data_IF_022225154529
#
_entry.id   IF_022225154529
#
_cell.length_a   1.000
_cell.length_b   1.000
_cell.length_c   1.000
_cell.angle_alpha   90.00
_cell.angle_beta   90.00
_cell.angle_gamma   90.00
#
_symmetry.space_group_name_H-M   'P 1'
#
loop_
_entity.id
_entity.type
_entity.pdbx_description
1 polymer ?
#
# COMPACT_ATOMS: atom_id res chain seq x y z
N UNK A 1 -13.60 17.77 51.65
CA UNK A 1 -15.18 18.50 51.70
C UNK A 1 -14.43 20.08 51.76
N UNK A 2 -14.46 20.59 50.51
CA UNK A 2 -15.98 20.49 49.60
C UNK A 2 -15.20 19.97 48.01
N UNK A 3 -15.84 19.23 47.46
CA UNK A 3 -16.75 19.22 46.16
C UNK A 3 -16.03 20.15 45.06
N UNK A 4 -15.70 18.90 44.15
CA UNK A 4 -16.95 18.41 42.64
C UNK A 4 -17.07 19.56 42.28
N UNK A 5 -16.33 19.24 40.66
CA UNK A 5 -17.36 19.32 39.63
C UNK A 5 -16.95 18.43 38.29
N UNK A 6 -17.68 17.82 37.99
CA UNK A 6 -17.87 16.78 37.05
C UNK A 6 -18.27 17.92 35.26
N UNK A 7 -17.20 18.24 34.07
CA UNK A 7 -18.20 17.91 33.19
C UNK A 7 -17.09 17.65 31.86
N UNK A 8 -17.54 16.34 31.03
CA UNK A 8 -17.76 15.95 29.66
C UNK A 8 -16.29 16.19 28.34
N UNK A 9 -16.14 14.84 28.44
CA UNK A 9 -15.61 14.22 27.38
C UNK A 9 -16.44 15.25 26.24
N UNK A 10 -16.16 15.23 24.75
CA UNK A 10 -16.11 15.22 23.58
C UNK A 10 -14.45 14.40 22.62
N UNK A 11 -15.20 13.41 22.10
CA UNK A 11 -14.28 12.45 21.29
C UNK A 11 -14.52 13.43 19.56
N UNK A 12 -13.57 13.81 19.02
CA UNK A 12 -13.11 13.93 18.02
C UNK A 12 -12.67 13.40 17.23
N UNK A 13 -13.16 12.16 15.84
CA UNK A 13 -12.68 11.10 14.89
C UNK A 13 -12.65 11.70 13.63
N UNK A 14 -12.01 12.23 13.55
CA UNK A 14 -10.99 12.10 12.35
C UNK A 14 -10.90 11.15 11.35
N UNK A 15 -11.49 10.94 10.65
CA UNK A 15 -11.07 9.96 9.92
C UNK A 15 -10.01 10.42 8.74
N UNK A 16 -8.77 10.27 8.42
CA UNK A 16 -7.92 10.41 7.47
C UNK A 16 -8.47 9.59 6.18
N UNK A 17 -8.86 10.80 5.29
CA UNK A 17 -9.12 9.81 3.51
C UNK A 17 -7.71 8.96 3.20
N UNK A 18 -7.98 7.91 2.94
CA UNK A 18 -7.31 7.11 2.28
C UNK A 18 -6.68 8.03 0.70
N UNK A 19 -6.00 7.99 -0.15
CA UNK A 19 -5.35 8.44 -1.43
C UNK A 19 -5.81 7.67 -2.54
N UNK A 20 -6.60 6.82 -1.96
CA UNK A 20 -6.41 4.95 -3.09
C UNK A 20 -7.59 5.20 -3.26
N UNK A 21 -8.73 5.50 -4.41
CA UNK A 21 -9.83 4.41 -4.20
C UNK A 21 -9.39 2.99 -5.15
N UNK A 22 -10.11 2.10 -4.13
CA UNK A 22 -10.20 0.90 -4.82
C UNK A 22 -11.34 0.78 -5.45
N UNK A 23 -11.06 0.26 -6.98
CA UNK A 23 -12.10 -0.24 -7.57
C UNK A 23 -12.51 -1.76 -6.73
N UNK A 24 -13.95 -1.25 -6.65
CA UNK A 24 -15.23 -2.34 -6.24
C UNK A 24 -16.15 -2.53 -7.27
N UNK A 25 -15.02 -3.70 -8.26
CA UNK A 25 -16.39 -4.73 -8.75
C UNK A 25 -17.11 -5.56 -7.92
N UNK A 26 -18.38 -5.22 -7.77
CA UNK A 26 -19.35 -6.54 -7.60
C UNK A 26 -20.81 -6.38 -8.24
N UNK A 27 -20.78 -7.17 -8.75
CA UNK A 27 -21.95 -8.30 -9.56
C UNK A 27 -23.32 -7.81 -8.75
N UNK A 28 -23.83 -8.05 -10.45
CA UNK A 28 -25.80 -8.37 -10.65
C UNK A 28 -25.96 -9.28 -9.34
N UNK A 29 -27.38 -8.55 -8.68
CA UNK A 29 -28.74 -9.50 -8.51
C UNK A 29 -29.89 -9.15 -9.06
N UNK A 30 -30.26 -9.60 -9.71
CA UNK A 30 -31.94 -9.40 -11.04
C UNK A 30 -32.90 -9.89 -9.97
N UNK A 31 -34.35 -9.79 -10.23
CA UNK A 31 -35.57 -9.98 -9.92
C UNK A 31 -36.38 -9.05 -8.53
N UNK A 32 -37.31 -8.31 -9.11
CA UNK A 32 -38.32 -8.91 -10.02
C UNK A 32 -39.79 -7.88 -9.34
N UNK A 33 -40.37 -7.70 -10.36
CA UNK A 33 -41.91 -7.23 -9.76
C UNK A 33 -42.67 -6.44 -8.99
N UNK A 34 -43.53 -5.77 -8.85
CA UNK A 34 -44.88 -6.16 -8.77
C UNK A 34 -45.46 -4.27 -8.21
N UNK A 35 -46.77 -3.83 -8.16
CA UNK A 35 -47.61 -3.09 -8.87
C UNK A 35 -47.99 -2.62 -7.63
N UNK A 36 -48.53 -0.98 -7.42
CA UNK A 36 -49.93 -0.48 -6.81
C UNK A 36 -50.03 1.18 -7.12
N UNK A 37 -50.83 1.78 -8.07
CA UNK A 37 -51.24 2.56 -8.50
C UNK A 37 -51.50 3.96 -7.50
N UNK A 38 -51.28 5.25 -6.96
CA UNK A 38 -51.56 6.18 -6.91
C UNK A 38 -52.10 6.83 -7.36
N UNK A 39 -53.28 7.73 -7.80
CA UNK A 39 -53.45 8.83 -8.73
C UNK A 39 -52.90 9.99 -8.16
N UNK A 40 -52.86 10.86 -9.23
CA UNK A 40 -52.87 12.69 -8.38
C UNK A 40 -53.55 13.06 -9.61
N UNK A 41 -55.39 13.45 -9.83
CA UNK A 41 -55.57 13.99 -10.51
C UNK A 41 -55.74 15.41 -10.10
N UNK A 42 -54.91 16.46 -11.76
CA UNK A 42 -55.43 18.21 -11.60
C UNK A 42 -55.09 17.93 -12.83
N UNK A 43 -56.10 18.57 -13.60
CA UNK A 43 -56.53 19.74 -14.28
C UNK A 43 -56.36 19.96 -15.85
N UNK A 44 -57.49 19.37 -16.63
CA UNK A 44 -57.82 19.94 -17.74
C UNK A 44 -57.22 21.18 -18.53
N UNK A 45 -56.58 21.02 -19.53
CA UNK A 45 -55.74 21.87 -20.32
C UNK A 45 -56.14 21.76 -21.89
N UNK A 46 -57.18 22.56 -22.62
CA UNK A 46 -57.66 22.70 -24.10
C UNK A 46 -56.23 22.35 -24.78
N UNK A 47 -57.04 21.53 -25.83
CA UNK A 47 -56.06 20.78 -27.30
C UNK A 47 -55.83 21.91 -28.21
N UNK A 48 -54.39 21.66 -28.44
CA UNK A 48 -53.93 22.54 -30.07
C UNK A 48 -53.39 20.95 -31.01
N UNK A 49 -53.88 20.35 -31.72
CA UNK A 49 -52.79 19.42 -32.60
C UNK A 49 -52.39 20.70 -33.27
N UNK A 50 -50.60 20.96 -32.91
CA UNK A 50 -49.62 21.33 -33.85
C UNK A 50 -49.83 19.86 -34.54
N UNK A 51 -49.80 19.99 -35.62
CA UNK A 51 -49.42 18.68 -36.64
C UNK A 51 -47.94 19.10 -37.21
N UNK A 52 -46.63 19.09 -35.96
CA UNK A 52 -45.35 18.95 -36.12
C UNK A 52 -45.23 17.91 -37.39
N UNK A 53 -45.26 18.05 -38.49
CA UNK A 53 -44.35 16.60 -39.21
C UNK A 53 -42.92 17.25 -38.89
N UNK A 54 -42.36 16.00 -38.02
CA UNK A 54 -41.00 15.86 -37.34
C UNK A 54 -40.62 14.74 -38.84
N UNK A 55 -39.94 15.58 -39.52
CA UNK A 55 -39.02 14.44 -40.66
C UNK A 55 -38.17 13.44 -39.65
N UNK A 56 -38.99 12.06 -39.71
CA UNK A 56 -38.02 11.09 -38.81
C UNK A 56 -37.00 10.92 -39.61
N UNK A 57 -36.17 11.99 -39.85
CA UNK A 57 -34.61 11.49 -40.10
C UNK A 57 -34.02 10.70 -38.79
N UNK A 58 -34.43 9.82 -37.83
CA UNK A 58 -33.89 9.00 -37.24
C UNK A 58 -32.33 8.61 -37.83
N UNK A 59 -31.91 9.27 -37.86
CA UNK A 59 -30.24 8.74 -38.32
C UNK A 59 -29.89 7.49 -37.15
N UNK A 60 -30.11 6.20 -36.76
CA UNK A 60 -29.98 5.32 -36.13
C UNK A 60 -28.25 5.33 -36.40
N UNK A 61 -27.63 6.22 -35.56
CA UNK A 61 -26.29 6.32 -35.27
C UNK A 61 -26.63 4.45 -34.60
N UNK A 62 -26.08 3.82 -35.61
CA UNK A 62 -26.61 2.36 -34.59
C UNK A 62 -24.30 2.44 -34.32
N UNK A 63 -23.99 2.25 -32.89
CA UNK A 63 -22.95 2.12 -32.68
C UNK A 63 -22.65 0.77 -32.41
N UNK A 64 -22.01 0.32 -33.74
CA UNK A 64 -21.73 -0.86 -33.93
C UNK A 64 -20.39 -1.19 -32.58
N UNK A 65 -21.34 -2.27 -31.85
CA UNK A 65 -20.48 -3.35 -30.75
C UNK A 65 -19.34 -3.44 -32.00
N UNK A 66 -18.39 -3.17 -31.96
CA UNK A 66 -17.35 -4.06 -32.60
C UNK A 66 -16.93 -5.33 -31.50
N UNK A 67 -17.55 -6.58 -31.81
CA UNK A 67 -17.09 -7.67 -31.34
C UNK A 67 -15.80 -7.98 -31.23
N UNK A 68 -15.00 -8.22 -30.43
CA UNK A 68 -13.19 -8.32 -30.56
C UNK A 68 -13.32 -9.01 -31.00
N UNK A 69 -12.74 -9.84 -31.94
CA UNK A 69 -12.30 -11.48 -32.53
C UNK A 69 -11.74 -12.27 -31.22
N UNK A 70 -12.11 -12.94 -31.34
CA UNK A 70 -11.09 -13.78 -30.58
C UNK A 70 -9.63 -14.36 -30.52
N UNK A 71 -8.55 -13.88 -29.88
CA UNK A 71 -7.27 -14.50 -30.08
C UNK A 71 -6.88 -15.76 -31.22
N UNK A 72 -6.05 -15.67 -32.10
CA UNK A 72 -5.81 -17.14 -32.60
C UNK A 72 -4.78 -17.62 -31.27
N UNK A 73 -4.08 -18.83 -31.42
CA UNK A 73 -3.78 -19.69 -30.93
C UNK A 73 -2.69 -19.15 -31.13
N UNK A 74 -2.03 -19.05 -31.87
CA UNK A 74 -0.22 -18.53 -31.84
C UNK A 74 -0.01 -16.92 -31.09
N UNK A 75 -1.06 -16.49 -31.21
CA UNK A 75 -1.47 -14.88 -30.57
C UNK A 75 -1.87 -15.04 -28.78
N UNK A 76 -2.31 -16.03 -28.94
CA UNK A 76 -2.33 -16.50 -27.07
C UNK A 76 -1.19 -16.92 -26.67
N UNK A 77 -0.36 -17.70 -27.33
CA UNK A 77 1.06 -18.51 -27.17
C UNK A 77 2.15 -17.36 -26.67
N UNK A 78 2.29 -16.46 -28.15
CA UNK A 78 2.93 -15.11 -28.28
C UNK A 78 2.71 -14.79 -26.19
N UNK A 79 1.33 -14.14 -26.46
CA UNK A 79 0.83 -13.19 -25.37
C UNK A 79 1.10 -14.05 -24.10
N UNK A 80 1.08 -15.20 -23.98
CA UNK A 80 1.60 -16.09 -22.71
C UNK A 80 3.30 -15.99 -22.36
N UNK A 81 3.73 -16.15 -23.26
CA UNK A 81 5.40 -15.85 -23.37
C UNK A 81 6.05 -14.97 -22.53
N UNK A 82 4.85 -13.79 -23.26
CA UNK A 82 5.78 -12.50 -22.83
C UNK A 82 4.91 -12.11 -21.25
N UNK A 83 3.85 -12.98 -20.85
CA UNK A 83 3.54 -13.06 -19.83
C UNK A 83 4.09 -13.74 -18.92
N UNK A 84 4.85 -14.73 -18.85
CA UNK A 84 5.92 -15.29 -18.52
C UNK A 84 7.50 -14.96 -18.33
N UNK A 85 7.55 -14.29 -19.07
CA UNK A 85 8.58 -13.30 -18.72
C UNK A 85 8.43 -12.20 -18.21
N UNK A 86 7.89 -11.34 -18.08
CA UNK A 86 7.21 -10.64 -17.48
C UNK A 86 7.41 -11.21 -15.42
N UNK A 87 6.63 -12.09 -15.44
CA UNK A 87 6.39 -13.10 -14.64
C UNK A 87 8.12 -13.17 -13.57
N UNK A 88 8.92 -13.69 -14.64
CA UNK A 88 10.60 -14.09 -14.27
C UNK A 88 11.27 -12.99 -13.44
N UNK A 89 10.39 -11.26 -14.60
CA UNK A 89 11.34 -10.19 -14.11
C UNK A 89 11.06 -9.93 -12.77
N UNK A 90 9.30 -9.73 -12.50
CA UNK A 90 8.84 -9.73 -11.05
C UNK A 90 9.68 -10.66 -10.00
N UNK A 91 9.84 -11.65 -10.03
CA UNK A 91 10.70 -12.64 -9.22
C UNK A 91 11.89 -12.13 -8.85
N UNK A 92 12.56 -11.41 -9.90
CA UNK A 92 13.87 -11.29 -9.77
C UNK A 92 14.01 -9.93 -8.57
N UNK A 93 12.92 -9.10 -9.00
CA UNK A 93 12.32 -7.53 -8.20
C UNK A 93 12.69 -8.05 -6.93
N UNK A 94 11.23 -9.28 -6.78
CA UNK A 94 11.63 -9.50 -4.82
C UNK A 94 12.78 -9.83 -4.73
N UNK A 95 13.75 -11.24 -4.99
CA UNK A 95 14.51 -11.16 -4.59
C UNK A 95 15.73 -9.81 -4.03
N UNK A 96 15.87 -9.41 -4.96
CA UNK A 96 16.17 -7.60 -4.97
C UNK A 96 15.88 -7.14 -3.57
N UNK A 97 14.46 -6.28 -3.84
CA UNK A 97 13.85 -5.90 -2.44
C UNK A 97 14.12 -6.98 -0.98
N UNK A 98 14.55 -7.84 -1.02
CA UNK A 98 14.50 -8.83 0.40
C UNK A 98 15.90 -8.74 0.60
N UNK A 99 16.80 -8.62 0.01
CA UNK A 99 18.21 -8.87 -0.02
C UNK A 99 18.69 -7.48 0.09
N UNK A 100 18.25 -5.89 -0.54
CA UNK A 100 18.38 -5.00 0.11
C UNK A 100 17.93 -4.10 1.68
N UNK A 101 17.16 -5.34 2.15
CA UNK A 101 16.86 -4.93 3.54
C UNK A 101 16.87 -5.89 4.55
N UNK A 102 17.80 -7.11 4.36
CA UNK A 102 18.33 -7.79 4.89
C UNK A 102 19.74 -7.49 5.73
N UNK A 103 19.46 -7.67 6.91
CA UNK A 103 20.90 -7.14 8.66
C UNK A 103 21.42 -8.47 7.80
N UNK A 104 23.12 -7.85 7.27
CA UNK A 104 23.53 -9.16 7.11
C UNK A 104 24.30 -9.88 8.53
N UNK A 105 24.16 -9.64 9.67
CA UNK A 105 24.42 -10.01 11.01
C UNK A 105 23.54 -11.27 11.60
N UNK A 106 21.58 -10.90 11.43
CA UNK A 106 21.19 -11.47 12.02
C UNK A 106 20.39 -12.29 10.64
N UNK A 107 20.58 -11.93 9.26
CA UNK A 107 19.80 -12.38 8.11
C UNK A 107 17.85 -12.74 7.79
N UNK A 108 18.08 -11.20 8.82
CA UNK A 108 16.29 -11.05 8.99
C UNK A 108 16.75 -9.71 8.39
N UNK A 109 15.25 -8.81 8.00
CA UNK A 109 14.98 -7.89 8.06
C UNK A 109 15.59 -7.18 8.62
N UNK A 110 15.94 -5.73 8.18
CA UNK A 110 16.67 -4.74 9.04
C UNK A 110 15.84 -3.92 9.89
N UNK A 111 15.39 -4.66 10.63
CA UNK A 111 14.14 -3.44 11.85
C UNK A 111 14.84 -2.69 12.70
N UNK A 112 14.33 -1.10 12.53
CA UNK A 112 15.00 -0.36 13.36
C UNK A 112 16.27 0.05 12.18
N UNK A 113 16.19 0.28 10.68
CA UNK A 113 17.25 0.21 9.96
C UNK A 113 18.67 1.73 10.56
N UNK A 114 19.90 0.99 10.80
CA UNK A 114 20.70 1.76 10.89
C UNK A 114 21.88 1.76 9.74
N UNK A 115 22.14 2.83 9.51
CA UNK A 115 23.07 3.43 8.17
C UNK A 115 24.30 3.75 9.25
N UNK A 116 25.34 2.50 8.70
CA UNK A 116 26.77 3.14 9.14
C UNK A 116 27.46 4.36 8.35
N UNK A 117 27.89 5.06 8.43
CA UNK A 117 29.16 6.32 7.64
C UNK A 117 29.74 5.18 6.43
N UNK A 118 29.80 4.21 6.05
CA UNK A 118 30.17 3.59 5.38
C UNK A 118 29.32 3.38 4.38
N UNK A 119 27.40 3.28 4.13
CA UNK A 119 26.73 3.40 3.78
C UNK A 119 26.17 2.04 3.74
N UNK A 120 26.61 1.17 4.81
CA UNK A 120 26.13 -0.21 5.02
C UNK A 120 24.47 -0.21 6.24
N UNK A 121 23.82 -1.08 5.63
CA UNK A 121 22.63 -1.10 6.31
C UNK A 121 22.63 -2.07 7.73
N UNK A 122 21.93 -2.36 8.76
CA UNK A 122 21.83 -3.14 10.05
C UNK A 122 20.60 -2.67 10.67
N UNK A 123 20.67 -3.83 11.17
CA UNK A 123 19.40 -3.68 12.20
C UNK A 123 19.82 -3.19 14.02
N UNK A 124 18.98 -2.14 14.25
CA UNK A 124 19.67 -1.63 15.26
C UNK A 124 20.28 -2.49 16.26
N UNK A 125 19.46 -3.40 16.88
CA UNK A 125 20.12 -4.72 18.24
C UNK A 125 21.15 -4.85 17.63
N UNK A 126 21.51 -5.58 16.45
CA UNK A 126 22.94 -6.12 15.59
C UNK A 126 23.76 -5.39 15.69
N UNK A 127 23.72 -3.90 15.38
CA UNK A 127 24.81 -2.61 15.26
C UNK A 127 25.15 -2.29 16.60
N UNK A 128 24.84 -2.44 17.34
CA UNK A 128 24.78 -1.91 18.75
C UNK A 128 25.46 -2.80 19.49
N UNK A 129 24.92 -4.73 19.04
CA UNK A 129 26.20 -5.38 19.54
C UNK A 129 27.21 -5.64 19.04
N UNK A 130 27.52 -5.38 17.85
CA UNK A 130 28.81 -5.63 17.39
C UNK A 130 29.59 -3.88 17.80
N UNK A 131 29.25 -2.72 18.06
CA UNK A 131 29.67 -1.87 19.21
C UNK A 131 29.85 -1.84 20.54
N UNK A 132 29.45 -2.79 21.45
CA UNK A 132 29.45 -3.18 22.32
C UNK A 132 30.65 -4.18 22.30
N UNK A 133 30.72 -5.38 22.19
CA UNK A 133 31.53 -6.38 21.33
C UNK A 133 33.23 -5.24 21.06
N UNK A 134 33.21 -4.28 20.11
CA UNK A 134 34.01 -4.02 19.91
C UNK A 134 34.75 -3.11 20.94
N UNK A 135 34.02 -2.48 21.85
CA UNK A 135 34.46 -1.49 22.81
C UNK A 135 35.27 -2.80 24.38
N UNK A 136 34.37 -3.50 24.44
CA UNK A 136 34.60 -4.92 25.14
C UNK A 136 35.96 -5.29 25.13
N UNK A 137 36.16 -5.56 23.60
CA UNK A 137 37.44 -6.65 23.21
C UNK A 137 38.46 -5.94 22.70
N UNK A 138 38.75 -5.17 21.86
CA UNK A 138 39.50 -4.40 21.34
C UNK A 138 39.68 -2.71 21.81
N UNK A 139 38.47 -2.11 22.60
CA UNK A 139 39.57 -0.90 23.17
C UNK A 139 39.62 0.23 21.85
N UNK A 140 39.79 0.30 20.89
CA UNK A 140 39.96 1.12 19.36
C UNK A 140 39.21 1.52 18.56
N UNK A 141 38.39 0.88 17.83
CA UNK A 141 37.01 1.21 17.46
C UNK A 141 36.29 -0.27 16.87
N UNK A 142 34.53 0.18 16.25
CA UNK A 142 34.21 -0.58 15.53
C UNK A 142 34.57 -0.69 14.01
N UNK A 143 34.20 -2.10 14.02
CA UNK A 143 34.77 -2.42 12.07
C UNK A 143 33.14 -2.96 11.74
N UNK A 144 33.05 -2.11 10.50
CA UNK A 144 31.71 -2.75 9.63
C UNK A 144 32.13 -4.08 8.70
N UNK A 145 30.96 -5.29 9.22
CA UNK A 145 31.00 -6.40 8.98
C UNK A 145 30.85 -6.50 7.84
N UNK A 146 30.67 -6.03 6.81
CA UNK A 146 30.36 -6.01 5.37
C UNK A 146 31.61 -5.31 4.61
N UNK A 147 32.17 -4.01 4.56
CA UNK A 147 33.21 -3.73 3.80
C UNK A 147 34.76 -3.53 5.45
N UNK A 148 34.58 -3.75 6.06
CA UNK A 148 35.57 -4.03 7.13
C UNK A 148 36.24 -2.29 7.44
N UNK A 149 35.55 -1.47 7.36
CA UNK A 149 35.73 -0.14 7.58
C UNK A 149 35.49 0.74 8.81
N UNK A 150 36.17 1.07 9.34
CA UNK A 150 36.73 1.85 10.62
C UNK A 150 35.04 2.56 10.78
N UNK A 151 34.45 2.65 11.75
CA UNK A 151 32.75 3.24 12.44
C UNK A 151 33.62 3.78 13.37
N UNK A 152 33.22 5.52 13.09
CA UNK A 152 33.66 6.36 14.32
C UNK A 152 33.01 7.20 14.75
N UNK A 153 31.77 7.36 13.70
CA UNK A 153 31.08 7.93 13.97
C UNK A 153 29.45 7.36 14.52
N UNK A 154 28.47 7.74 14.94
CA UNK A 154 27.37 7.11 15.67
C UNK A 154 26.32 6.74 13.91
N UNK A 155 25.96 5.80 14.05
CA UNK A 155 25.17 5.37 13.05
C UNK A 155 23.50 5.96 12.91
N UNK A 156 23.36 5.98 11.55
CA UNK A 156 21.99 7.27 11.46
C UNK A 156 21.24 6.25 11.33
N UNK A 157 19.93 6.30 12.46
CA UNK A 157 18.37 5.97 11.30
C UNK A 157 17.88 5.87 10.60
N UNK A 158 17.42 5.31 9.55
CA UNK A 158 16.55 5.25 8.55
C UNK A 158 15.33 5.01 8.67
N UNK A 159 14.60 6.45 9.26
CA UNK A 159 12.91 6.31 9.34
C UNK A 159 12.22 6.12 8.23
N UNK A 160 12.53 5.88 6.95
CA UNK A 160 12.00 5.67 5.60
C UNK A 160 11.40 4.59 5.18
N UNK A 161 13.16 3.98 5.82
CA UNK A 161 13.48 2.67 5.60
C UNK A 161 12.59 1.90 5.77
N UNK A 162 12.58 2.32 7.60
CA UNK A 162 11.46 1.31 8.26
C UNK A 162 10.05 1.16 8.32
N UNK A 163 9.50 2.37 7.90
CA UNK A 163 8.10 2.25 7.47
C UNK A 163 7.73 1.14 6.02
N UNK A 164 8.45 1.06 5.19
CA UNK A 164 8.85 0.76 4.22
C UNK A 164 8.51 -1.52 4.38
N UNK A 165 10.10 -1.33 5.54
CA UNK A 165 10.08 -2.71 5.82
C UNK A 165 8.90 -3.02 7.01
N UNK A 166 8.21 -2.09 7.98
CA UNK A 166 7.10 -2.92 8.35
C UNK A 166 6.44 -2.89 7.39
N UNK A 167 6.02 -2.29 6.38
CA UNK A 167 4.85 -2.59 5.26
C UNK A 167 5.34 -3.90 4.01
N UNK A 168 6.77 -4.41 4.19
CA UNK A 168 6.61 -5.42 3.92
C UNK A 168 6.44 -6.80 4.49
N UNK A 169 6.88 -6.55 5.74
CA UNK A 169 6.93 -7.69 6.62
C UNK A 169 5.48 -7.72 7.05
N UNK A 170 4.64 -7.12 6.68
CA UNK A 170 3.19 -7.13 7.54
C UNK A 170 2.37 -7.50 6.30
N UNK A 171 2.52 -7.36 4.92
CA UNK A 171 2.59 -7.83 3.72
C UNK A 171 2.61 -9.54 3.40
N UNK A 172 3.70 -9.46 4.04
CA UNK A 172 4.26 -11.39 3.99
C UNK A 172 3.66 -11.90 5.13
N UNK A 173 2.98 -11.50 5.89
CA UNK A 173 2.10 -11.69 7.49
C UNK A 173 4.02 -11.89 8.50
N UNK A 174 4.66 -11.51 8.37
CA UNK A 174 5.55 -11.89 9.29
C UNK A 174 5.14 -10.62 10.85
N UNK A 175 5.86 -11.44 11.66
CA UNK A 175 5.94 -11.21 12.91
C UNK A 175 6.64 -9.68 13.30
N UNK A 176 6.51 -8.26 13.40
CA UNK A 176 7.64 -7.17 13.32
C UNK A 176 8.21 -7.51 14.94
N UNK A 177 9.35 -7.22 15.10
CA UNK A 177 9.75 -7.51 16.86
C UNK A 177 9.75 -5.87 17.16
N UNK A 178 9.77 -5.99 18.53
CA UNK A 178 9.05 -4.83 19.64
C UNK A 178 10.24 -3.60 19.52
N UNK A 179 9.71 -2.54 19.39
CA UNK A 179 10.73 -1.14 19.14
C UNK A 179 11.68 -1.01 20.23
N UNK A 180 12.82 -1.00 19.87
CA UNK A 180 14.18 -0.65 20.80
C UNK A 180 14.04 0.55 20.87
N UNK A 181 13.63 1.33 21.94
CA UNK A 181 13.81 2.43 21.88
C UNK A 181 14.73 3.36 22.20
N UNK A 182 16.09 2.56 23.27
CA UNK A 182 17.31 2.89 23.86
C UNK A 182 18.11 3.08 22.94
N UNK A 183 18.25 2.45 21.53
CA UNK A 183 19.20 2.17 20.61
C UNK A 183 18.76 3.31 19.26
N UNK A 184 17.81 3.18 19.32
CA UNK A 184 16.97 4.03 17.94
C UNK A 184 15.60 4.92 18.35
N UNK A 185 16.88 6.43 18.79
CA UNK A 185 16.08 7.54 19.34
C UNK A 185 14.92 8.20 18.76
N UNK A 186 13.86 8.08 19.04
CA UNK A 186 12.46 9.39 18.47
C UNK A 186 11.46 8.73 17.70
N UNK A 187 10.68 7.89 18.04
CA UNK A 187 9.51 7.51 16.88
C UNK A 187 8.44 7.37 18.78
N UNK A 188 7.48 8.22 18.25
CA UNK A 188 6.57 7.72 19.71
C UNK A 188 5.92 6.89 18.92
N UNK A 189 4.87 6.19 20.29
CA UNK A 189 4.12 5.11 19.77
C UNK A 189 3.06 5.34 18.58
N UNK A 190 2.91 4.61 17.34
CA UNK A 190 1.93 4.28 16.88
C UNK A 190 0.58 3.84 17.90
#
# INVERSE_FOLDING_TARGET
>A
MPSLTTTRTIAASRAAASPYPHSRSCLLTTSGSSDTDEEVETTRGRSYRRKANISLTATRRSARLQAKALPTQAEYEEMKEKAELAQQELLKLEIIRTELFTCPVCLDFAYQPQITQCGHLYCATCLNGIRVHSIETQGLFTQCGLCRGDLYLPPVPCRPLQDLIESIATTDGLAIPGYVSEVWVGRPSR
#
